data_IF_641730645967
#
_entry.id   IF_641730645967
#
_cell.length_a   1.000
_cell.length_b   1.000
_cell.length_c   1.000
_cell.angle_alpha   90.00
_cell.angle_beta   90.00
_cell.angle_gamma   90.00
#
_symmetry.space_group_name_H-M   'P 1'
#
loop_
_entity.id
_entity.type
_entity.pdbx_description
1 polymer ?
#
# COMPACT_ATOMS: atom_id res chain seq x y z
N UNK A 1 13.03 -19.27 19.45
CA UNK A 1 12.99 -19.88 17.39
C UNK A 1 12.11 -18.57 16.63
N UNK A 2 12.21 -18.67 15.15
CA UNK A 2 11.86 -17.39 14.51
C UNK A 2 10.12 -18.26 13.36
N UNK A 3 9.03 -18.14 13.69
CA UNK A 3 8.02 -19.18 12.86
C UNK A 3 6.90 -18.17 11.76
N UNK A 4 7.91 -17.97 10.79
CA UNK A 4 7.84 -17.31 9.17
C UNK A 4 6.38 -16.53 10.09
N UNK A 5 5.47 -16.31 8.87
CA UNK A 5 4.56 -15.50 8.89
C UNK A 5 3.32 -15.86 8.53
N UNK A 6 2.14 -15.25 8.79
CA UNK A 6 0.69 -15.61 8.67
C UNK A 6 0.02 -16.85 9.26
N UNK A 7 1.01 -17.39 10.57
CA UNK A 7 0.01 -18.35 11.29
C UNK A 7 1.08 -19.89 10.06
N UNK A 8 1.50 -20.19 8.74
CA UNK A 8 1.96 -21.07 8.50
C UNK A 8 2.91 -22.29 9.25
N UNK A 9 3.63 -21.60 10.22
CA UNK A 9 3.94 -22.41 10.46
C UNK A 9 4.31 -22.13 12.68
N UNK A 10 4.18 -23.42 12.82
CA UNK A 10 4.24 -23.42 14.73
C UNK A 10 5.37 -23.51 15.13
N UNK A 11 6.16 -23.21 15.51
CA UNK A 11 7.60 -23.24 15.89
C UNK A 11 7.33 -24.13 17.53
N UNK A 12 8.58 -24.88 17.99
CA UNK A 12 8.43 -25.94 18.59
C UNK A 12 9.88 -25.50 19.09
N UNK A 13 10.10 -25.44 20.35
CA UNK A 13 11.72 -26.08 21.62
C UNK A 13 10.88 -26.81 22.42
N UNK A 14 12.13 -27.71 21.92
CA UNK A 14 12.53 -28.90 23.04
C UNK A 14 13.33 -28.32 24.21
N UNK A 15 13.47 -28.43 24.92
CA UNK A 15 14.65 -28.03 25.63
C UNK A 15 14.16 -29.32 26.57
N UNK A 16 16.02 -29.55 27.03
CA UNK A 16 16.61 -30.52 28.62
C UNK A 16 16.86 -29.83 29.49
N UNK A 17 16.95 -29.79 30.82
CA UNK A 17 17.19 -29.28 32.13
C UNK A 17 17.84 -30.02 32.94
N UNK A 18 18.87 -29.49 33.28
CA UNK A 18 19.69 -30.36 34.33
C UNK A 18 20.39 -29.22 35.51
N UNK A 19 20.47 -29.93 36.61
CA UNK A 19 20.84 -28.75 37.96
C UNK A 19 20.81 -27.11 37.49
N UNK A 20 19.42 -27.38 36.84
CA UNK A 20 18.65 -25.56 36.60
C UNK A 20 19.47 -24.85 34.67
N UNK A 21 20.35 -25.73 34.31
CA UNK A 21 21.19 -25.09 33.35
C UNK A 21 20.35 -25.82 32.37
N UNK A 22 19.82 -25.52 31.08
CA UNK A 22 19.42 -25.56 29.83
C UNK A 22 20.77 -26.99 29.11
N UNK A 23 21.10 -28.14 29.00
CA UNK A 23 22.17 -29.08 28.32
C UNK A 23 21.76 -29.25 27.54
N UNK A 24 20.08 -29.60 26.76
CA UNK A 24 20.01 -29.63 25.49
C UNK A 24 18.84 -28.95 24.75
N UNK A 25 19.07 -28.19 23.80
CA UNK A 25 17.49 -27.63 22.65
C UNK A 25 17.65 -27.85 21.44
N UNK A 26 16.51 -28.21 21.22
CA UNK A 26 16.06 -28.95 19.57
C UNK A 26 14.82 -28.01 19.33
N UNK A 27 14.98 -27.69 18.04
CA UNK A 27 13.99 -26.37 17.64
C UNK A 27 13.26 -27.25 16.63
N UNK A 28 12.15 -27.23 16.02
CA UNK A 28 11.48 -27.30 14.73
C UNK A 28 10.55 -26.60 13.92
N UNK A 29 10.41 -26.07 13.00
CA UNK A 29 8.88 -25.13 12.71
C UNK A 29 8.16 -26.79 11.83
N UNK A 30 6.74 -26.53 12.85
CA UNK A 30 5.71 -27.21 12.22
C UNK A 30 4.77 -27.01 11.40
N UNK A 31 4.60 -27.07 10.27
CA UNK A 31 4.18 -26.89 9.31
C UNK A 31 2.35 -26.79 9.40
N UNK A 32 1.35 -25.84 9.34
CA UNK A 32 0.14 -26.01 9.40
C UNK A 32 -0.24 -26.33 8.03
N UNK A 33 -0.99 -27.76 7.74
CA UNK A 33 -1.36 -28.06 6.51
C UNK A 33 -3.04 -28.66 6.79
N UNK A 34 -3.31 -28.92 5.58
CA UNK A 34 -5.18 -29.84 5.61
C UNK A 34 -4.74 -31.33 6.33
N UNK A 35 -3.40 -31.45 6.87
CA UNK A 35 -3.44 -33.03 7.34
C UNK A 35 -3.81 -32.75 8.81
N UNK A 36 -3.78 -31.56 9.33
CA UNK A 36 -4.28 -31.63 10.65
C UNK A 36 -5.87 -31.27 10.54
N UNK A 37 -6.58 -31.80 11.36
CA UNK A 37 -8.16 -31.52 11.35
C UNK A 37 -8.13 -29.77 12.39
N UNK A 38 -9.27 -29.32 11.78
CA UNK A 38 -9.88 -28.05 12.33
C UNK A 38 -10.24 -28.58 13.57
N UNK A 39 -9.93 -27.87 14.42
CA UNK A 39 -10.58 -28.02 16.03
C UNK A 39 -11.79 -27.45 15.87
N UNK A 40 -13.08 -28.15 16.23
CA UNK A 40 -14.90 -28.03 15.95
C UNK A 40 -15.24 -26.36 16.66
N UNK A 41 -14.74 -26.43 17.80
CA UNK A 41 -14.97 -24.90 18.40
C UNK A 41 -13.86 -23.57 17.98
N UNK A 42 -13.07 -23.93 17.60
CA UNK A 42 -12.67 -22.83 16.68
C UNK A 42 -13.04 -23.06 15.34
N UNK A 43 -13.86 -23.79 14.91
CA UNK A 43 -14.25 -23.55 13.47
C UNK A 43 -16.02 -23.08 13.69
N UNK A 44 -16.04 -23.80 14.99
CA UNK A 44 -17.33 -22.64 15.75
C UNK A 44 -17.59 -21.16 15.95
N UNK A 45 -16.28 -20.85 16.06
CA UNK A 45 -16.43 -19.42 16.51
C UNK A 45 -15.81 -19.03 15.15
N UNK A 46 -15.45 -19.28 14.38
CA UNK A 46 -14.69 -19.13 13.13
C UNK A 46 -15.99 -18.25 12.27
N UNK A 47 -17.30 -19.33 12.49
CA UNK A 47 -18.36 -19.66 11.76
C UNK A 47 -18.77 -18.13 12.92
N UNK A 48 -19.20 -17.96 13.79
CA UNK A 48 -19.73 -16.81 14.24
C UNK A 48 -19.35 -15.69 14.01
N UNK A 49 -17.89 -15.30 13.77
CA UNK A 49 -17.36 -14.11 13.47
C UNK A 49 -17.84 -13.99 12.41
N UNK A 50 -17.95 -15.02 11.14
CA UNK A 50 -18.09 -14.35 9.44
C UNK A 50 -19.50 -13.98 9.29
N UNK A 51 -20.89 -14.64 9.86
CA UNK A 51 -21.31 -14.18 10.36
C UNK A 51 -21.83 -12.67 10.47
N UNK A 52 -21.27 -12.45 12.12
CA UNK A 52 -21.14 -11.42 12.57
C UNK A 52 -20.74 -10.61 11.40
N UNK A 53 -19.54 -10.87 10.77
CA UNK A 53 -18.60 -9.92 9.72
C UNK A 53 -19.77 -9.77 8.46
N UNK A 54 -20.68 -10.68 7.95
CA UNK A 54 -21.33 -11.17 6.89
C UNK A 54 -22.56 -9.83 6.71
N UNK A 55 -23.12 -9.87 7.86
CA UNK A 55 -24.60 -8.81 8.33
C UNK A 55 -23.62 -7.07 8.33
N UNK A 56 -22.30 -6.96 8.89
CA UNK A 56 -21.62 -5.66 8.57
C UNK A 56 -20.99 -5.28 6.80
N UNK A 57 -20.91 -6.30 6.52
CA UNK A 57 -20.01 -6.57 5.14
C UNK A 57 -20.71 -5.62 3.91
N UNK A 58 -22.16 -6.38 4.12
CA UNK A 58 -23.19 -5.77 3.32
C UNK A 58 -24.27 -4.87 3.56
N UNK A 59 -23.35 -3.58 4.41
CA UNK A 59 -23.71 -2.36 5.14
C UNK A 59 -23.28 -1.38 4.14
N UNK A 60 -24.65 -0.50 3.14
CA UNK A 60 -24.07 0.70 2.16
C UNK A 60 -23.79 1.53 3.15
N UNK A 61 -22.41 1.95 2.65
CA UNK A 61 -21.50 3.21 3.88
C UNK A 61 -21.65 4.19 2.69
N UNK A 62 -22.01 4.40 1.42
CA UNK A 62 -21.73 5.47 0.86
C UNK A 62 -22.09 5.13 -0.50
N UNK A 63 -21.66 6.00 -1.90
CA UNK A 63 -22.00 5.52 -3.15
C UNK A 63 -20.48 5.95 -3.93
N UNK A 64 -20.74 5.61 -4.77
CA UNK A 64 -19.51 5.82 -6.18
C UNK A 64 -20.27 6.60 -7.22
N UNK A 65 -19.88 7.64 -7.56
CA UNK A 65 -20.37 8.60 -8.86
C UNK A 65 -19.63 7.93 -10.02
N UNK A 66 -18.47 6.97 -9.62
CA UNK A 66 -18.03 6.52 -11.06
C UNK A 66 -17.56 5.33 -11.08
N UNK A 67 -17.50 4.47 -11.84
CA UNK A 67 -16.18 3.10 -11.56
C UNK A 67 -14.51 3.53 -11.06
N UNK A 68 -14.16 3.10 -9.71
CA UNK A 68 -12.66 3.59 -9.20
C UNK A 68 -11.99 2.40 -9.58
N UNK A 69 -10.92 2.47 -10.53
CA UNK A 69 -10.41 1.79 -11.70
C UNK A 69 -8.98 0.93 -9.69
N UNK A 70 -9.39 -0.45 -10.02
CA UNK A 70 -8.34 -0.70 -8.70
C UNK A 70 -7.78 -2.35 -9.26
N UNK A 71 -7.63 -2.65 -10.51
CA UNK A 71 -7.57 -4.08 -11.08
C UNK A 71 -6.62 -3.64 -10.75
N UNK A 72 -5.62 -5.01 -10.51
CA UNK A 72 -4.31 -4.83 -10.24
C UNK A 72 -2.89 -4.68 -12.03
N UNK A 73 -3.78 -5.09 -12.74
CA UNK A 73 -3.61 -5.06 -14.15
C UNK A 73 -3.30 -3.68 -14.32
N UNK A 74 -4.32 -2.72 -13.74
CA UNK A 74 -4.10 -1.52 -14.28
C UNK A 74 -3.35 -1.00 -13.52
N UNK A 75 -3.74 -0.98 -12.23
CA UNK A 75 -2.89 0.05 -10.94
C UNK A 75 -1.87 0.03 -10.56
N UNK A 76 -1.09 -1.06 -11.54
CA UNK A 76 0.65 -1.55 -11.25
C UNK A 76 0.97 -1.16 -12.02
N UNK A 77 0.99 -0.60 -13.33
CA UNK A 77 1.17 -0.07 -14.30
C UNK A 77 1.47 1.51 -14.90
N UNK A 78 -0.15 1.83 -14.36
CA UNK A 78 -0.28 3.07 -14.78
C UNK A 78 -1.18 3.48 -13.62
N UNK A 79 -1.32 5.26 -14.11
CA UNK A 79 -2.35 5.79 -12.92
C UNK A 79 -3.66 5.22 -13.16
N UNK A 80 -4.32 5.49 -11.98
CA UNK A 80 -5.61 5.07 -11.77
C UNK A 80 -6.24 5.44 -10.98
N UNK A 81 -8.04 5.93 -11.28
CA UNK A 81 -8.37 7.29 -10.60
C UNK A 81 -9.21 6.79 -8.94
N UNK A 82 -8.88 5.83 -8.46
CA UNK A 82 -8.74 5.50 -7.38
C UNK A 82 -7.50 5.53 -6.70
N UNK A 83 -6.66 5.15 -6.91
CA UNK A 83 -5.16 5.21 -6.99
C UNK A 83 -4.96 7.21 -6.31
N UNK A 84 -5.53 8.19 -7.58
CA UNK A 84 -5.71 9.27 -7.08
C UNK A 84 -6.37 9.60 -5.88
N UNK A 85 -7.56 8.97 -5.51
CA UNK A 85 -8.35 9.65 -4.63
C UNK A 85 -7.47 9.33 -3.37
N UNK A 86 -7.24 8.19 -3.42
CA UNK A 86 -6.35 7.66 -2.09
C UNK A 86 -5.09 8.85 -1.63
N UNK A 87 -4.24 8.99 -3.02
CA UNK A 87 -3.05 9.75 -2.80
C UNK A 87 -3.76 11.14 -2.71
N UNK A 88 -4.66 11.72 -3.59
CA UNK A 88 -5.15 12.81 -2.67
C UNK A 88 -5.58 13.17 -1.24
N UNK A 89 -7.08 11.98 -1.31
CA UNK A 89 -7.33 12.35 0.54
C UNK A 89 -6.15 12.15 1.85
N UNK A 90 -4.76 11.23 1.18
CA UNK A 90 -3.49 10.87 2.14
C UNK A 90 -3.13 12.49 2.23
N UNK A 91 -2.47 12.98 0.88
CA UNK A 91 -2.23 14.58 1.03
C UNK A 91 -2.89 15.30 1.98
N UNK A 92 -4.13 15.75 1.74
CA UNK A 92 -4.87 16.50 2.19
C UNK A 92 -5.32 16.44 3.97
N UNK A 93 -5.16 14.83 4.01
CA UNK A 93 -5.22 14.60 5.66
C UNK A 93 -4.29 15.17 6.31
N UNK A 94 -3.69 14.77 6.02
CA UNK A 94 -2.09 15.25 6.61
C UNK A 94 -1.29 16.52 6.29
N UNK A 95 -1.96 17.40 5.04
CA UNK A 95 -1.34 18.44 4.93
C UNK A 95 -0.16 18.43 4.37
N UNK A 96 0.41 17.59 3.16
CA UNK A 96 1.79 17.16 2.86
C UNK A 96 1.84 17.93 1.52
N UNK A 97 3.12 18.23 1.55
CA UNK A 97 2.97 18.77 -0.82
C UNK A 97 2.93 17.91 -1.35
N UNK A 98 3.55 16.08 -1.09
CA UNK A 98 3.47 14.86 -1.80
C UNK A 98 2.49 14.09 -1.00
N UNK A 99 1.85 13.03 -1.51
CA UNK A 99 1.18 11.53 -1.31
C UNK A 99 1.84 10.42 -2.04
N UNK A 100 2.23 9.30 -1.20
CA UNK A 100 2.95 7.93 -2.21
C UNK A 100 1.74 7.02 -1.74
N UNK A 101 1.36 6.36 -2.27
CA UNK A 101 0.87 4.86 -1.68
C UNK A 101 1.35 3.92 -3.01
N UNK A 102 1.40 2.91 -2.90
CA UNK A 102 2.01 1.65 -3.32
C UNK A 102 0.91 0.76 -3.82
N UNK A 103 0.32 0.96 -4.95
CA UNK A 103 -0.31 -0.21 -5.67
C UNK A 103 -1.11 -1.63 -5.10
N UNK A 104 0.29 -2.11 -4.42
CA UNK A 104 0.04 -3.23 -3.54
C UNK A 104 -0.79 -3.36 -2.47
N UNK A 105 -1.13 -2.11 -1.63
CA UNK A 105 -2.22 -1.70 -0.79
C UNK A 105 -3.46 -1.95 -1.63
N UNK A 106 -3.92 -1.61 -2.80
CA UNK A 106 -5.24 -1.26 -3.43
C UNK A 106 -5.60 -2.49 -4.14
N UNK A 107 -6.79 -3.14 -3.85
CA UNK A 107 -6.69 -4.71 -4.14
C UNK A 107 -7.71 -5.44 -4.86
N UNK A 108 -8.48 -4.01 -5.05
CA UNK A 108 -9.78 -4.10 -6.21
C UNK A 108 -10.06 -2.64 -6.49
N UNK A 109 -11.08 -3.05 -7.78
CA UNK A 109 -12.04 -1.53 -8.19
C UNK A 109 -13.10 -1.43 -7.31
N UNK A 110 -13.77 -0.69 -7.14
CA UNK A 110 -14.86 -0.02 -6.81
C UNK A 110 -15.87 -0.08 -8.23
N UNK A 111 -17.15 -0.20 -7.92
CA UNK A 111 -18.22 -0.28 -9.03
C UNK A 111 -18.66 0.99 -8.98
N UNK A 112 -19.41 1.80 -9.98
CA UNK A 112 -19.97 2.60 -9.83
C UNK A 112 -21.49 2.43 -8.95
N UNK A 113 -22.28 3.42 -8.35
CA UNK A 113 -23.16 3.15 -7.42
C UNK A 113 -22.98 2.68 -5.94
N UNK A 114 -24.05 2.40 -4.81
CA UNK A 114 -23.56 1.87 -3.53
C UNK A 114 -22.40 0.81 -3.28
N UNK A 115 -21.78 1.43 -2.69
CA UNK A 115 -20.61 1.06 -1.71
C UNK A 115 -20.61 0.53 -0.08
N UNK A 116 -20.04 -0.95 0.05
CA UNK A 116 -20.56 -1.60 1.20
C UNK A 116 -19.14 -1.64 1.97
N UNK A 117 -19.62 -1.21 3.56
CA UNK A 117 -18.43 -1.86 4.51
C UNK A 117 -17.49 -3.20 3.56
N UNK A 118 -17.95 -3.78 3.06
CA UNK A 118 -16.94 -5.01 2.40
C UNK A 118 -16.30 -4.72 1.09
N UNK A 119 -17.22 -3.74 0.61
CA UNK A 119 -16.01 -3.21 -0.58
C UNK A 119 -15.25 -2.77 -0.37
N UNK A 120 -14.56 -1.71 0.67
CA UNK A 120 -13.93 -0.94 1.55
C UNK A 120 -13.21 -1.41 2.00
N UNK A 121 -13.36 -2.60 2.81
CA UNK A 121 -11.97 -3.85 3.20
C UNK A 121 -11.22 -4.62 2.38
N UNK A 122 -12.62 -4.52 1.45
CA UNK A 122 -12.02 -5.45 0.04
C UNK A 122 -11.18 -4.97 -1.02
N UNK A 123 -11.03 -3.49 -1.44
CA UNK A 123 -10.43 -2.49 -1.84
C UNK A 123 -9.00 -2.34 -0.53
N UNK A 124 -9.27 -2.16 0.45
CA UNK A 124 -8.22 -2.33 1.60
C UNK A 124 -7.65 -2.46 2.96
N UNK A 125 -7.62 -4.05 2.19
CA UNK A 125 -7.19 -4.85 3.19
C UNK A 125 -6.44 -4.57 4.42
N UNK A 126 -5.57 -4.36 3.89
CA UNK A 126 -4.01 -3.63 5.44
C UNK A 126 -4.78 -2.70 5.92
N UNK A 127 -4.10 -3.09 7.38
CA UNK A 127 -4.37 -2.04 8.79
C UNK A 127 -3.06 -1.04 8.94
N UNK A 128 -3.00 -0.65 7.35
CA UNK A 128 -1.20 0.19 7.64
C UNK A 128 -1.59 1.74 8.03
N UNK A 129 -0.87 2.41 8.76
CA UNK A 129 -1.08 3.16 9.04
C UNK A 129 -0.66 4.55 8.60
N UNK A 130 -1.14 6.01 8.63
CA UNK A 130 -0.47 7.14 7.72
C UNK A 130 0.69 7.03 8.41
N UNK A 131 1.55 7.85 7.48
CA UNK A 131 2.58 8.27 8.18
C UNK A 131 3.39 9.76 6.99
N UNK A 132 4.00 10.39 7.96
CA UNK A 132 4.54 11.80 7.28
C UNK A 132 6.15 11.73 7.43
N UNK A 133 6.88 12.10 6.31
CA UNK A 133 7.96 11.79 6.36
C UNK A 133 8.78 13.70 5.43
N UNK A 134 9.80 13.93 6.01
CA UNK A 134 10.47 14.68 5.13
C UNK A 134 11.42 14.25 4.69
N UNK A 135 11.72 13.87 2.89
CA UNK A 135 11.86 13.67 1.85
C UNK A 135 12.66 14.64 1.08
N UNK A 136 14.14 14.57 0.60
CA UNK A 136 15.28 15.38 0.17
C UNK A 136 14.64 14.90 -1.37
N UNK A 137 14.87 15.96 -2.36
CA UNK A 137 13.97 15.65 -3.99
C UNK A 137 15.34 14.48 -4.65
N UNK A 138 16.62 14.46 -4.05
CA UNK A 138 17.38 13.32 -4.39
C UNK A 138 16.15 11.77 -4.01
N UNK A 139 15.92 12.01 -3.21
CA UNK A 139 15.84 10.77 -2.24
C UNK A 139 14.63 10.27 -2.73
N UNK A 140 13.64 11.32 -3.33
CA UNK A 140 12.37 11.46 -4.33
C UNK A 140 12.39 10.65 -5.81
N UNK A 141 13.70 11.13 -6.16
CA UNK A 141 13.77 10.63 -7.21
C UNK A 141 13.85 9.27 -7.31
N UNK A 142 15.05 8.73 -6.10
CA UNK A 142 15.06 7.68 -6.31
C UNK A 142 13.44 6.63 -5.78
N UNK A 143 12.71 7.12 -4.95
CA UNK A 143 11.57 6.23 -4.36
C UNK A 143 10.95 6.33 -6.01
N UNK A 144 10.87 7.14 -6.87
CA UNK A 144 10.07 7.15 -8.26
C UNK A 144 10.66 6.26 -9.21
N UNK A 145 11.85 6.27 -9.22
CA UNK A 145 12.77 5.15 -10.26
C UNK A 145 12.37 3.82 -9.24
N UNK A 146 12.09 3.40 -8.07
CA UNK A 146 12.49 2.41 -7.67
C UNK A 146 11.19 1.67 -7.87
N UNK A 147 9.75 2.69 -8.04
CA UNK A 147 8.27 2.28 -8.03
C UNK A 147 8.13 1.85 -9.47
N UNK A 148 9.05 2.50 -10.29
CA UNK A 148 8.93 1.30 -11.65
C UNK A 148 10.21 0.27 -11.99
N UNK A 149 10.86 -0.15 -11.02
CA UNK A 149 11.97 -0.88 -11.11
C UNK A 149 11.76 -2.27 -12.04
N UNK A 150 10.29 -2.88 -11.56
CA UNK A 150 9.96 -3.68 -11.91
C UNK A 150 8.74 -3.60 -13.39
N UNK A 151 8.40 -2.28 -13.40
CA UNK A 151 7.78 -2.26 -14.49
C UNK A 151 7.98 -2.81 -16.21
N UNK A 152 6.67 -3.63 -16.55
CA UNK A 152 5.44 -3.07 -16.80
C UNK A 152 4.93 -4.48 -15.87
N UNK A 153 5.72 -5.25 -15.22
CA UNK A 153 5.39 -6.76 -14.41
C UNK A 153 4.47 -6.79 -13.07
N UNK A 154 3.31 -5.55 -13.14
CA UNK A 154 2.48 -5.80 -12.36
C UNK A 154 2.67 -5.65 -10.68
N UNK A 155 4.07 -5.42 -10.78
CA UNK A 155 4.89 -5.51 -8.99
C UNK A 155 3.35 -4.47 -8.46
N UNK A 156 3.48 -4.96 -6.67
CA UNK A 156 2.74 -3.95 -6.15
C UNK A 156 3.45 -2.90 -5.15
N UNK A 157 4.76 -2.56 -5.65
CA UNK A 157 5.45 -1.25 -5.51
C UNK A 157 5.54 -0.34 -6.25
N UNK A 158 4.53 -0.33 -7.52
CA UNK A 158 4.15 0.79 -7.94
C UNK A 158 3.33 1.83 -6.99
N UNK A 159 3.82 3.23 -7.36
CA UNK A 159 3.09 4.01 -6.85
C UNK A 159 2.32 4.73 -7.13
N UNK A 160 0.88 5.05 -6.64
CA UNK A 160 0.04 6.13 -7.11
C UNK A 160 0.31 7.12 -6.41
N UNK A 161 0.13 8.41 -7.48
CA UNK A 161 0.74 9.77 -6.86
C UNK A 161 -0.05 10.63 -6.22
N UNK A 162 0.36 11.70 -5.63
CA UNK A 162 -0.87 13.37 -5.68
C UNK A 162 0.49 13.92 -5.27
N UNK A 163 -0.09 15.63 -6.15
CA UNK A 163 0.73 16.41 -5.50
C UNK A 163 2.68 16.61 -6.40
N UNK A 164 2.56 15.75 -7.49
CA UNK A 164 3.80 15.57 -8.21
C UNK A 164 2.91 15.22 -9.77
N UNK A 165 3.59 15.49 -10.64
CA UNK A 165 3.91 14.36 -11.85
C UNK A 165 5.04 14.06 -12.43
N UNK A 166 5.13 12.79 -13.15
CA UNK A 166 6.25 12.45 -13.27
C UNK A 166 5.97 11.76 -14.89
N UNK A 167 6.83 12.02 -15.61
CA UNK A 167 7.27 11.51 -16.68
C UNK A 167 8.10 10.43 -16.43
N UNK A 168 7.89 9.53 -17.52
CA UNK A 168 8.70 8.08 -17.57
C UNK A 168 9.51 7.76 -19.12
N UNK A 169 10.89 7.18 -18.86
CA UNK A 169 10.87 6.32 -20.42
C UNK A 169 10.61 4.73 -20.02
N UNK A 170 9.71 4.04 -20.18
CA UNK A 170 9.34 3.18 -20.46
C UNK A 170 10.57 1.88 -20.60
N UNK A 171 11.06 2.35 -21.94
CA UNK A 171 12.49 1.42 -22.64
C UNK A 171 13.49 2.16 -21.55
N UNK A 172 13.95 2.77 -20.87
CA UNK A 172 15.08 2.81 -20.11
C UNK A 172 15.31 1.86 -19.25
N UNK A 173 16.89 1.41 -19.35
CA UNK A 173 17.55 0.88 -17.74
C UNK A 173 16.64 1.02 -16.65
N UNK A 174 16.69 0.09 -15.79
CA UNK A 174 16.31 0.09 -14.29
C UNK A 174 17.00 1.12 -13.73
N UNK A 175 16.26 1.81 -12.58
CA UNK A 175 17.30 3.32 -12.16
C UNK A 175 17.14 4.41 -13.41
N UNK A 176 16.84 4.47 -14.35
CA UNK A 176 17.26 5.56 -15.34
C UNK A 176 15.58 5.72 -16.28
N UNK A 177 14.47 5.29 -15.20
CA UNK A 177 13.68 5.31 -15.81
C UNK A 177 12.59 7.02 -16.21
N UNK A 178 13.12 7.75 -14.77
CA UNK A 178 12.57 8.77 -14.84
C UNK A 178 12.87 9.81 -15.19
N UNK A 179 12.01 10.44 -16.14
CA UNK A 179 12.81 11.66 -17.05
C UNK A 179 12.55 13.24 -16.53
N UNK A 180 11.59 13.00 -15.81
CA UNK A 180 11.27 14.36 -15.31
C UNK A 180 10.16 14.77 -13.96
N UNK A 181 10.31 15.12 -13.22
CA UNK A 181 9.46 15.56 -11.71
C UNK A 181 8.89 16.61 -11.78
N UNK A 182 7.68 16.84 -11.70
CA UNK A 182 7.04 18.28 -11.47
C UNK A 182 6.77 18.29 -9.87
N UNK A 183 6.67 19.00 -9.07
CA UNK A 183 5.86 19.20 -8.03
C UNK A 183 5.62 20.51 -7.70
N UNK A 184 4.21 20.44 -7.49
CA UNK A 184 3.67 21.80 -7.53
C UNK A 184 3.36 22.69 -8.30
N UNK A 185 3.96 22.24 -9.84
CA UNK A 185 4.25 22.72 -10.90
C UNK A 185 5.55 23.25 -11.64
N UNK A 186 6.32 23.00 -10.54
CA UNK A 186 7.75 23.63 -10.39
C UNK A 186 8.70 22.39 -10.88
N UNK A 187 9.72 22.19 -11.99
CA UNK A 187 10.73 21.31 -11.39
C UNK A 187 11.25 20.56 -10.44
N UNK A 188 11.68 19.57 -10.17
CA UNK A 188 11.91 18.94 -9.09
C UNK A 188 13.37 19.51 -8.60
N UNK A 189 13.70 19.72 -7.29
CA UNK A 189 14.83 20.57 -6.33
C UNK A 189 14.99 19.19 -5.85
N UNK A 190 16.27 19.17 -6.21
CA UNK A 190 16.95 18.12 -5.64
C UNK A 190 17.80 18.02 -4.40
N UNK A 191 18.14 19.11 -3.89
CA UNK A 191 18.39 19.78 -2.66
C UNK A 191 17.67 20.17 -1.98
N UNK A 192 15.97 20.36 -2.17
CA UNK A 192 15.18 20.58 -1.35
C UNK A 192 14.32 19.44 -0.47
N UNK A 193 13.97 19.76 0.45
CA UNK A 193 13.03 18.82 1.45
C UNK A 193 11.70 19.06 1.13
N UNK A 194 10.95 17.71 0.97
CA UNK A 194 9.32 17.93 0.22
C UNK A 194 8.79 16.90 1.89
N UNK A 195 7.74 17.58 2.23
CA UNK A 195 6.64 16.85 2.92
C UNK A 195 6.01 16.08 2.43
N UNK A 196 6.08 14.26 2.57
CA UNK A 196 5.34 13.59 2.13
C UNK A 196 4.68 12.57 2.72
N UNK A 197 3.55 12.46 2.68
CA UNK A 197 2.24 11.37 3.28
C UNK A 197 2.60 10.53 2.63
N UNK A 198 2.76 8.92 3.17
CA UNK A 198 2.62 7.47 2.44
C UNK A 198 2.14 6.51 3.90
N UNK A 199 2.00 5.50 3.45
CA UNK A 199 1.63 4.74 4.30
C UNK A 199 2.95 3.73 5.01
N UNK A 200 2.72 3.21 6.88
CA UNK A 200 3.54 2.82 7.38
C UNK A 200 4.24 1.74 7.09
N UNK A 201 3.72 0.42 5.86
CA UNK A 201 4.40 -0.21 5.21
C UNK A 201 5.48 0.23 3.83
N UNK A 202 4.81 1.08 3.56
CA UNK A 202 6.25 1.61 2.30
C UNK A 202 7.35 2.37 3.34
N UNK A 203 6.68 3.66 4.48
CA UNK A 203 7.70 4.27 5.48
C UNK A 203 8.71 3.02 5.97
N UNK A 204 8.12 2.31 6.70
CA UNK A 204 9.31 1.52 6.83
C UNK A 204 10.25 0.22 5.65
N UNK A 205 10.39 0.60 4.33
CA UNK A 205 11.06 -0.32 3.71
C UNK A 205 10.13 -1.00 3.25
N UNK A 206 8.77 -1.30 3.40
CA UNK A 206 7.93 -2.43 2.76
C UNK A 206 7.98 -2.54 1.01
N UNK A 207 7.86 -3.39 0.03
CA UNK A 207 8.47 -3.24 -1.42
C UNK A 207 9.54 -3.00 -1.84
N UNK A 208 10.74 -2.93 -0.68
CA UNK A 208 12.14 -2.42 -1.21
C UNK A 208 12.64 -0.92 -1.16
N UNK A 209 12.00 0.10 -0.34
CA UNK A 209 11.60 1.09 -0.16
C UNK A 209 12.88 1.25 1.02
N UNK A 210 13.48 0.88 0.53
CA UNK A 210 14.83 0.77 2.22
C UNK A 210 15.49 1.96 2.42
N UNK A 211 15.67 3.06 1.14
CA UNK A 211 15.77 4.62 1.12
C UNK A 211 14.89 5.53 1.87
N UNK A 212 13.61 5.01 2.56
CA UNK A 212 12.92 5.89 3.11
C UNK A 212 12.77 5.61 4.49
N UNK A 213 13.43 4.66 4.92
CA UNK A 213 13.85 4.47 6.72
C UNK A 213 14.60 5.40 6.88
N UNK A 214 15.62 6.18 5.62
CA UNK A 214 16.53 7.06 6.31
C UNK A 214 16.15 8.49 6.26
N UNK A 215 14.55 8.66 5.92
CA UNK A 215 13.82 9.60 5.91
C UNK A 215 13.68 10.51 6.76
N UNK A 216 13.41 12.19 7.31
CA UNK A 216 13.49 12.36 8.23
C UNK A 216 12.10 12.91 8.70
N UNK A 217 11.93 12.98 9.95
CA UNK A 217 10.79 13.90 10.73
C UNK A 217 9.48 12.80 10.38
N UNK A 218 9.46 11.32 10.27
CA UNK A 218 8.69 10.42 10.40
C UNK A 218 8.08 10.60 11.56
N UNK A 219 6.48 10.54 11.69
CA UNK A 219 5.58 10.52 12.33
C UNK A 219 4.34 9.96 12.24
N UNK A 220 3.91 9.01 12.68
CA UNK A 220 2.98 8.05 12.32
C UNK A 220 1.79 8.39 13.24
N UNK A 221 0.60 8.81 12.36
CA UNK A 221 -0.72 9.42 12.89
C UNK A 221 -1.51 8.78 13.30
N UNK A 222 -1.32 7.60 13.62
CA UNK A 222 -2.24 6.33 13.81
C UNK A 222 -3.87 6.29 13.19
N UNK A 223 -3.55 6.87 12.23
CA UNK A 223 -5.06 6.28 10.91
C UNK A 223 -4.72 5.65 9.80
N UNK A 224 -5.62 4.85 10.39
CA UNK A 224 -5.53 3.52 9.30
C UNK A 224 -6.05 4.17 7.69
N UNK A 225 -5.52 3.59 6.87
CA UNK A 225 -5.50 3.68 6.00
C UNK A 225 -6.54 3.61 4.90
N UNK A 226 -7.49 2.64 5.73
CA UNK A 226 -9.11 2.50 5.00
C UNK A 226 -10.37 3.39 5.46
N UNK A 227 -9.30 4.46 6.54
CA UNK A 227 -10.46 5.38 7.14
C UNK A 227 -10.47 6.72 5.72
N UNK A 228 -9.29 6.92 5.10
CA UNK A 228 -9.35 8.04 4.29
C UNK A 228 -10.72 7.59 3.19
N UNK A 229 -10.86 6.09 2.97
CA UNK A 229 -12.15 5.86 1.79
C UNK A 229 -13.58 6.18 2.87
N UNK A 230 -13.37 5.95 4.19
CA UNK A 230 -14.62 5.67 5.21
C UNK A 230 -15.14 7.19 5.19
N UNK A 231 -14.28 7.85 5.31
CA UNK A 231 -14.04 10.03 5.79
C UNK A 231 -14.97 10.47 4.43
N UNK A 232 -14.33 9.64 3.06
CA UNK A 232 -14.93 10.39 1.60
C UNK A 232 -15.63 9.90 1.76
N UNK A 233 -16.80 8.51 1.96
CA UNK A 233 -17.74 8.71 1.79
C UNK A 233 -18.74 9.20 2.82
N UNK A 234 -18.06 9.80 4.10
CA UNK A 234 -19.18 10.51 5.08
C UNK A 234 -19.09 11.56 4.20
N UNK A 235 -18.36 12.26 3.65
CA UNK A 235 -18.07 13.57 3.12
C UNK A 235 -19.56 13.63 1.82
N UNK A 236 -19.14 12.72 0.78
CA UNK A 236 -20.08 12.78 0.25
C UNK A 236 -19.87 11.34 -1.09
N UNK A 237 -20.64 11.28 -2.28
CA UNK A 237 -20.62 10.22 -3.02
C UNK A 237 -18.79 10.60 -4.19
N UNK A 238 -18.11 8.91 -3.83
CA UNK A 238 -16.78 8.80 -4.50
C UNK A 238 -16.85 9.46 -5.43
N UNK A 239 -15.96 10.28 -5.91
CA UNK A 239 -15.31 10.97 -7.53
C UNK A 239 -13.63 11.19 -7.75
N UNK A 240 -13.27 10.12 -8.97
CA UNK A 240 -11.78 10.63 -8.81
C UNK A 240 -11.98 10.38 -10.65
N UNK A 241 -10.75 10.88 -11.53
CA UNK A 241 -10.34 10.30 -12.31
C UNK A 241 -8.71 10.27 -12.68
N UNK A 242 -8.42 9.72 -14.00
CA UNK A 242 -6.97 9.91 -13.85
C UNK A 242 -6.40 11.38 -14.80
N UNK A 243 -6.37 12.46 -13.99
CA UNK A 243 -5.28 13.50 -14.51
C UNK A 243 -4.53 14.07 -15.01
N UNK A 244 -3.72 12.74 -15.73
CA UNK A 244 -2.19 12.31 -16.15
C UNK A 244 -1.04 13.32 -15.18
N UNK A 245 -1.52 12.39 -14.17
CA UNK A 245 0.11 12.62 -12.77
C UNK A 245 1.44 11.75 -13.65
N UNK A 246 1.09 10.79 -14.44
CA UNK A 246 1.80 9.65 -14.40
C UNK A 246 2.15 9.39 -16.10
N UNK A 247 2.83 10.19 -17.16
CA UNK A 247 3.03 9.85 -18.17
C UNK A 247 4.45 8.73 -18.50
N UNK A 248 4.40 7.58 -19.53
CA UNK A 248 4.64 6.86 -20.36
C UNK A 248 4.92 6.90 -21.65
N UNK A 249 6.27 8.26 -22.04
CA UNK A 249 6.96 7.93 -23.45
C UNK A 249 7.64 6.98 -23.69
N UNK A 250 7.44 5.79 -24.85
CA UNK A 250 8.10 5.90 -26.31
C UNK A 250 9.06 6.67 -26.67
N UNK A 251 10.36 6.17 -26.72
CA UNK A 251 11.76 6.84 -27.02
C UNK A 251 11.72 7.49 -28.73
N UNK A 252 10.37 7.65 -29.32
CA UNK A 252 10.15 7.56 -30.53
C UNK A 252 9.46 9.15 -30.61
N UNK A 253 8.70 9.54 -29.68
CA UNK A 253 7.48 10.63 -29.79
C UNK A 253 8.58 11.98 -28.99
N UNK A 254 9.67 11.93 -30.04
CA UNK A 254 10.17 13.38 -30.10
C UNK A 254 10.78 13.61 -31.00
N UNK A 255 9.61 14.53 -32.06
CA UNK A 255 10.16 15.58 -33.21
C UNK A 255 9.91 16.83 -32.89
#
# INVERSE_FOLDING_TARGET
VKTHRQGQTIGRLDLTIEDGLVVQARSRNIPVTVAVPVDPKVQQLLNEYRQRFARHATQVVGEASVGLQGDRLVIRTQEANLGNLLADRMRRTLDTEIALINAGQIRRSLELGPVTLGDVLAVLPFDSALVTLHVTGAMLRQVLEHSVSQWPNHSGRFLQISGLQVTYMGKAPVGSRVRSIMVGGAPLDISKTYTVATDAFVADGGDGYDMLTHATDRRDHQIPLRDLLLNALVEGPLYAEADHRMIFVNGKDEN
#
